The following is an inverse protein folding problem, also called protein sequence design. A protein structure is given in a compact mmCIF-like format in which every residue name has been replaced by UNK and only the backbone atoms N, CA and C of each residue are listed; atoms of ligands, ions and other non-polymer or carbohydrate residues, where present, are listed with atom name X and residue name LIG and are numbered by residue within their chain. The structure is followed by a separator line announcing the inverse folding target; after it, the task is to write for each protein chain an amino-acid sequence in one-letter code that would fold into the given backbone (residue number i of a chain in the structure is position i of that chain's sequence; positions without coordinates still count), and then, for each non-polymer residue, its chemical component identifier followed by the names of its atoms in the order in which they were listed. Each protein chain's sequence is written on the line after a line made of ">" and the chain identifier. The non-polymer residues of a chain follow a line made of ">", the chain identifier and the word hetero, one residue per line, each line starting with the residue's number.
data_IF_678537674076
#
_entry.id   IF_678537674076
#
_cell.length_a   1.000
_cell.length_b   1.000
_cell.length_c   1.000
_cell.angle_alpha   90.00
_cell.angle_beta   90.00
_cell.angle_gamma   90.00
#
_symmetry.space_group_name_H-M   'P 1'
#
loop_
_entity.id
_entity.type
_entity.pdbx_description
1 polymer ?
#
# COMPACT_ATOMS: atom_id res chain seq x y z
N UNK A 1 9.06 7.29 -0.80
CA UNK A 1 8.86 7.74 0.41
C UNK A 1 9.45 7.33 1.53
N UNK A 2 9.17 5.92 1.95
CA UNK A 2 9.31 4.77 3.25
C UNK A 2 11.35 5.15 3.19
N UNK A 3 12.00 4.63 2.26
CA UNK A 3 13.03 4.34 2.16
C UNK A 3 13.45 5.69 2.26
N UNK A 4 13.21 7.10 1.98
CA UNK A 4 14.05 8.36 2.51
C UNK A 4 13.75 8.68 4.12
N UNK A 5 12.61 8.06 4.38
CA UNK A 5 11.92 8.84 5.97
C UNK A 5 13.33 7.24 6.79
N UNK A 6 12.85 5.95 5.92
CA UNK A 6 14.14 5.05 6.84
C UNK A 6 15.83 5.70 6.90
N UNK A 7 16.14 5.77 5.82
CA UNK A 7 17.44 6.05 5.74
C UNK A 7 17.95 7.48 6.75
N UNK A 8 16.58 8.27 6.89
CA UNK A 8 16.58 9.64 7.65
C UNK A 8 16.14 9.15 9.36
N UNK A 9 16.49 8.01 9.47
CA UNK A 9 15.68 7.87 10.92
C UNK A 9 15.52 8.48 12.17
N UNK A 10 16.78 9.29 12.24
CA UNK A 10 16.86 10.36 13.94
C UNK A 10 16.30 11.92 12.91
N UNK A 11 15.93 11.34 11.60
CA UNK A 11 15.71 13.46 11.59
C UNK A 11 13.84 13.12 11.34
N UNK A 12 13.08 14.69 11.59
CA UNK A 12 11.56 14.11 11.11
C UNK A 12 11.74 15.53 10.43
N UNK A 13 11.17 15.35 9.33
CA UNK A 13 10.67 16.22 8.01
C UNK A 13 8.99 16.68 7.85
N UNK A 14 8.78 17.58 7.34
CA UNK A 14 7.64 18.27 7.01
C UNK A 14 7.01 17.91 5.87
N UNK A 15 5.87 17.56 5.44
CA UNK A 15 5.25 17.26 4.54
C UNK A 15 6.03 17.44 2.88
N UNK A 16 5.92 19.17 2.89
CA UNK A 16 6.25 19.66 1.59
C UNK A 16 8.11 19.22 1.37
N UNK A 17 8.97 19.15 2.34
CA UNK A 17 10.48 18.50 2.48
C UNK A 17 9.93 17.27 1.90
N UNK A 18 9.33 16.52 2.46
CA UNK A 18 9.11 14.78 1.73
C UNK A 18 8.93 14.98 0.52
N UNK A 19 7.90 16.05 -0.25
CA UNK A 19 7.34 15.96 -1.54
C UNK A 19 8.67 16.50 -2.35
N UNK A 20 9.20 17.44 -1.85
CA UNK A 20 10.53 17.71 -2.37
C UNK A 20 11.47 16.79 -2.97
N UNK A 21 12.02 15.76 -1.89
CA UNK A 21 13.00 15.00 -1.94
C UNK A 21 12.69 14.12 -2.15
N UNK A 22 11.80 13.66 -2.82
CA UNK A 22 10.95 12.31 -3.68
C UNK A 22 10.86 12.93 -4.77
N UNK A 23 10.12 13.90 -5.33
CA UNK A 23 10.14 14.76 -6.20
C UNK A 23 8.80 14.13 -6.72
N UNK A 24 7.41 14.32 -5.84
CA UNK A 24 6.57 14.00 -5.61
C UNK A 24 5.67 15.01 -5.62
N UNK A 25 4.41 14.57 -5.94
CA UNK A 25 2.73 15.94 -5.58
C UNK A 25 2.71 16.14 -3.93
N UNK A 26 2.62 17.51 -3.27
CA UNK A 26 1.97 17.15 -1.77
C UNK A 26 1.52 16.50 -1.03
N UNK A 27 0.00 16.39 -2.48
CA UNK A 27 -1.65 15.90 -1.57
C UNK A 27 -1.45 14.67 -2.13
N UNK A 28 -0.10 14.06 -2.64
CA UNK A 28 -0.02 12.18 -3.13
C UNK A 28 0.45 12.14 -1.43
N UNK A 29 1.77 12.65 -1.35
CA UNK A 29 2.77 12.45 -0.27
C UNK A 29 1.84 12.67 1.20
N UNK A 30 1.16 13.70 1.69
CA UNK A 30 -0.42 13.77 2.89
C UNK A 30 -1.05 12.47 2.49
N UNK A 31 -1.65 11.98 1.27
CA UNK A 31 -2.57 10.50 1.23
C UNK A 31 -1.58 9.23 1.77
N UNK A 32 -0.27 9.65 1.36
CA UNK A 32 0.70 8.20 1.81
C UNK A 32 0.94 8.27 2.99
N UNK A 33 1.20 9.64 3.55
CA UNK A 33 1.51 9.78 5.15
C UNK A 33 0.73 9.15 6.23
N UNK A 34 -0.98 10.36 5.68
CA UNK A 34 -2.43 9.54 6.61
C UNK A 34 -2.05 7.67 6.76
N UNK A 35 -2.11 7.14 5.24
CA UNK A 35 -2.23 5.52 5.54
C UNK A 35 -0.97 5.30 6.32
N UNK A 36 0.53 5.67 5.89
CA UNK A 36 1.58 4.61 6.45
C UNK A 36 1.56 5.19 8.45
N UNK A 37 0.70 6.61 8.78
CA UNK A 37 0.58 6.61 10.27
C UNK A 37 -0.64 5.58 10.84
N UNK A 38 -1.24 5.56 9.76
CA UNK A 38 -2.86 4.13 10.80
C UNK A 38 -2.12 2.78 10.92
N UNK A 39 -1.43 2.71 9.58
CA UNK A 39 -0.67 1.57 10.13
C UNK A 39 0.92 1.62 11.20
N UNK A 40 0.83 2.67 11.78
CA UNK A 40 1.91 2.88 12.28
C UNK A 40 3.11 2.73 12.37
N UNK A 41 3.57 3.06 10.96
CA UNK A 41 4.93 3.23 10.04
C UNK A 41 5.28 4.44 10.09
N UNK A 42 4.67 5.13 11.07
CA UNK A 42 5.13 6.78 11.22
C UNK A 42 5.05 7.56 11.74
N UNK A 43 5.61 8.29 12.64
CA UNK A 43 4.96 9.22 13.46
C UNK A 43 4.85 10.93 13.26
N UNK A 44 3.88 11.00 13.73
CA UNK A 44 3.43 12.74 13.59
C UNK A 44 3.48 13.47 14.66
N UNK A 45 4.07 14.77 14.70
CA UNK A 45 3.95 15.56 15.54
C UNK A 45 4.07 16.84 14.93
N UNK A 46 3.08 18.05 15.07
CA UNK A 46 2.86 19.12 14.44
C UNK A 46 2.63 18.93 12.73
N UNK A 47 3.98 19.55 12.04
CA UNK A 47 4.02 19.51 10.72
C UNK A 47 4.80 18.58 10.63
N UNK A 48 5.46 17.58 11.76
CA UNK A 48 6.60 16.73 11.26
C UNK A 48 6.50 15.42 11.07
N UNK A 49 6.70 14.71 10.39
CA UNK A 49 6.60 13.45 10.08
C UNK A 49 8.12 12.94 10.01
N UNK A 50 8.03 11.86 10.52
CA UNK A 50 9.23 10.51 11.00
C UNK A 50 9.06 8.94 10.80
N UNK A 51 10.62 7.95 10.47
CA UNK A 51 9.37 6.89 10.37
C UNK A 51 9.23 6.01 12.07
N UNK A 52 8.89 5.33 12.23
CA UNK A 52 8.68 4.96 13.32
C UNK A 52 9.29 3.87 14.28
N UNK A 53 10.02 3.76 15.31
CA UNK A 53 11.26 3.40 15.87
C UNK A 53 11.28 1.60 15.65
N UNK A 54 9.90 1.45 15.56
CA UNK A 54 9.88 0.08 15.37
C UNK A 54 10.33 -0.73 13.82
N UNK A 55 11.47 -0.22 13.38
CA UNK A 55 12.57 -0.69 12.47
C UNK A 55 12.18 -2.28 11.86
N UNK A 56 11.94 -3.24 12.62
CA UNK A 56 11.74 -4.70 12.38
C UNK A 56 10.42 -4.80 11.57
N UNK A 57 9.13 -3.95 12.27
CA UNK A 57 7.75 -3.91 11.63
C UNK A 57 7.96 -2.72 10.21
N UNK A 58 8.71 -1.86 10.02
CA UNK A 58 8.58 -0.83 9.29
C UNK A 58 9.56 -1.81 8.10
N UNK A 59 10.71 -2.49 8.38
CA UNK A 59 11.11 -3.50 7.44
C UNK A 59 10.17 -4.73 6.71
N UNK A 60 9.62 -5.09 7.76
CA UNK A 60 8.76 -6.21 7.31
C UNK A 60 7.29 -6.14 6.40
N UNK A 61 7.04 -4.74 6.96
CA UNK A 61 6.21 -4.33 6.08
C UNK A 61 6.49 -3.72 4.03
N UNK A 62 7.48 -3.30 4.42
CA UNK A 62 8.81 -2.55 2.95
C UNK A 62 8.92 -3.86 2.20
N UNK A 63 9.51 -5.16 2.51
CA UNK A 63 9.49 -6.39 2.41
C UNK A 63 8.68 -7.07 1.52
N UNK A 64 7.50 -6.69 2.36
CA UNK A 64 6.00 -7.37 1.72
C UNK A 64 5.45 -6.94 0.58
N UNK A 65 5.78 -5.29 1.01
CA UNK A 65 5.43 -4.04 -0.44
C UNK A 65 6.17 -4.66 -1.50
N UNK A 66 7.57 -4.44 -1.55
CA UNK A 66 8.23 -4.66 -2.64
C UNK A 66 8.03 -5.73 -3.08
N UNK A 67 7.68 -7.10 -2.09
CA UNK A 67 7.26 -8.32 -3.64
C UNK A 67 5.86 -8.11 -3.92
N UNK A 68 5.17 -7.50 -3.36
CA UNK A 68 3.77 -7.08 -4.12
C UNK A 68 4.09 -6.41 -5.04
N UNK A 69 4.47 -5.50 -5.25
CA UNK A 69 4.77 -3.94 -6.39
C UNK A 69 5.57 -5.35 -7.57
N UNK A 70 6.69 -6.02 -7.37
CA UNK A 70 7.06 -6.93 -8.44
C UNK A 70 6.22 -7.66 -8.74
N UNK A 71 5.75 -8.52 -8.11
CA UNK A 71 4.83 -9.49 -8.74
C UNK A 71 3.10 -8.77 -9.34
N UNK A 72 3.06 -7.51 -8.88
CA UNK A 72 1.89 -6.13 -9.54
C UNK A 72 3.00 -6.00 -11.26
N UNK A 73 4.04 -5.93 -11.22
CA UNK A 73 4.89 -5.21 -12.54
C UNK A 73 4.79 -6.82 -13.61
N UNK A 74 4.79 -7.52 -13.11
CA UNK A 74 5.00 -9.15 -14.07
C UNK A 74 3.42 -9.42 -14.03
N UNK A 75 2.53 -9.22 -13.57
CA UNK A 75 0.86 -9.13 -13.56
C UNK A 75 0.39 -8.43 -14.82
N UNK A 76 0.80 -9.12 -15.81
CA UNK A 76 -0.16 -8.33 -17.35
C UNK A 76 -1.47 -8.22 -16.70
N UNK A 77 -2.03 -7.43 -16.07
CA UNK A 77 -3.20 -7.62 -15.18
C UNK A 77 -4.31 -8.39 -15.74
N UNK A 78 -4.93 -9.28 -15.17
CA UNK A 78 -5.85 -10.01 -15.09
C UNK A 78 -6.75 -9.80 -16.33
N UNK A 79 -6.69 -10.24 -17.76
CA UNK A 79 -8.10 -10.05 -18.83
C UNK A 79 -9.25 -10.42 -18.59
N UNK A 80 -9.91 -9.74 -17.99
CA UNK A 80 -11.59 -10.22 -17.51
C UNK A 80 -12.17 -10.72 -18.93
N UNK A 81 -12.22 -10.63 -20.32
CA UNK A 81 -12.54 -11.19 -21.43
C UNK A 81 -12.00 -13.11 -21.09
N UNK A 82 -10.57 -13.04 -20.97
CA UNK A 82 -10.48 -14.53 -20.91
C UNK A 82 -10.76 -14.91 -19.06
N UNK A 83 -11.04 -14.41 -18.20
CA UNK A 83 -11.78 -14.64 -17.00
C UNK A 83 -13.13 -15.50 -17.72
N UNK A 84 -13.79 -14.75 -18.08
CA UNK A 84 -15.50 -15.06 -18.55
C UNK A 84 -15.54 -16.36 -19.44
N UNK A 85 -14.68 -16.49 -20.44
CA UNK A 85 -14.55 -17.51 -21.31
C UNK A 85 -14.33 -19.01 -20.16
N UNK A 86 -13.60 -19.01 -19.55
CA UNK A 86 -13.21 -20.19 -18.70
C UNK A 86 -14.02 -20.23 -17.82
N UNK A 87 -15.05 -19.36 -17.51
CA UNK A 87 -16.16 -19.63 -16.38
C UNK A 87 -17.03 -20.42 -16.56
N UNK A 88 -17.49 -20.96 -15.14
CA UNK A 88 -18.57 -22.58 -15.80
C UNK A 88 -19.66 -21.84 -16.03
N UNK A 89 -20.32 -22.01 -17.37
CA UNK A 89 -21.70 -21.61 -17.43
C UNK A 89 -22.85 -22.53 -16.55
N UNK A 90 -22.68 -23.09 -15.39
CA UNK A 90 -23.45 -23.23 -14.20
C UNK A 90 -22.93 -22.93 -12.63
N UNK A 91 -23.76 -22.08 -12.69
CA UNK A 91 -24.05 -21.21 -11.28
C UNK A 91 -23.53 -22.19 -9.98
N UNK A 92 -22.59 -21.22 -9.05
CA UNK A 92 -21.63 -21.72 -8.03
C UNK A 92 -22.97 -22.51 -6.97
N UNK A 93 -22.58 -23.91 -6.43
CA UNK A 93 -23.66 -24.81 -5.79
C UNK A 93 -23.85 -23.92 -4.21
N UNK A 94 -23.07 -23.00 -4.33
CA UNK A 94 -23.74 -21.98 -2.84
C UNK A 94 -24.72 -21.18 -2.96
N UNK A 95 -24.90 -20.60 -4.60
CA UNK A 95 -25.80 -20.32 -4.88
C UNK A 95 -27.47 -20.78 -5.57
N UNK A 96 -27.51 -22.14 -5.46
CA UNK A 96 -28.57 -22.80 -5.73
C UNK A 96 -29.26 -23.37 -4.56
N UNK A 97 -29.42 -22.14 -3.45
CA UNK A 97 -30.35 -22.27 -2.46
C UNK A 97 -31.02 -21.35 -2.13
N UNK A 98 -32.41 -20.94 -2.82
CA UNK A 98 -33.49 -20.58 -1.84
C UNK A 98 -34.69 -21.27 -2.43
N UNK A 99 -34.80 -22.16 -3.33
CA UNK A 99 -36.06 -22.64 -3.94
C UNK A 99 -36.75 -23.90 -2.82
N UNK A 100 -37.42 -23.42 -1.76
CA UNK A 100 -38.07 -24.33 -0.87
C UNK A 100 -39.18 -23.33 -0.02
N UNK A 101 -40.23 -23.08 -0.62
CA UNK A 101 -41.72 -23.28 0.26
C UNK A 101 -42.63 -22.72 -0.64
#
# INVERSE_FOLDING_TARGET
>A
MVTYLYTHSDQAFTRSEIATAISENPNTVGTALSRLKDRNLVRHKGEFWAIAEDQERVAAAYDLHTTSERLNDEDSGIDADEWDSVAPETPHPSERDEDRQ
#
